data_IF_410101449930
#
_entry.id   IF_410101449930
#
_cell.length_a   1.000
_cell.length_b   1.000
_cell.length_c   1.000
_cell.angle_alpha   90.00
_cell.angle_beta   90.00
_cell.angle_gamma   90.00
#
_symmetry.space_group_name_H-M   'P 1'
#
loop_
_entity.id
_entity.type
_entity.pdbx_description
1 polymer ?
#
# COMPACT_ATOMS: atom_id res chain seq x y z
N UNK A 1 48.18 -36.22 19.93
CA UNK A 1 47.46 -34.76 20.39
C UNK A 1 47.19 -33.74 19.71
N UNK A 2 46.50 -33.77 18.67
CA UNK A 2 45.85 -33.26 17.89
C UNK A 2 43.92 -33.54 17.56
N UNK A 3 43.16 -32.83 18.68
CA UNK A 3 41.96 -32.84 18.75
C UNK A 3 40.66 -32.18 19.46
N UNK A 4 41.20 -31.59 20.59
CA UNK A 4 40.51 -30.73 21.62
C UNK A 4 40.39 -29.06 21.06
N UNK A 5 41.74 -28.93 20.89
CA UNK A 5 41.73 -27.23 20.54
C UNK A 5 41.00 -27.05 18.75
N UNK A 6 41.25 -28.01 18.02
CA UNK A 6 40.07 -28.28 16.64
C UNK A 6 38.87 -28.03 16.57
N UNK A 7 38.47 -28.90 17.38
CA UNK A 7 37.04 -29.30 18.38
C UNK A 7 36.26 -28.46 18.67
N UNK A 8 36.76 -27.45 19.61
CA UNK A 8 36.67 -26.06 20.49
C UNK A 8 36.67 -25.36 19.13
N UNK A 9 37.49 -24.91 18.54
CA UNK A 9 37.42 -24.17 17.03
C UNK A 9 36.73 -23.96 16.32
N UNK A 10 35.74 -25.29 15.51
CA UNK A 10 35.18 -25.92 15.09
C UNK A 10 33.36 -25.88 15.66
N UNK A 11 33.36 -26.05 16.98
CA UNK A 11 32.28 -26.04 17.24
C UNK A 11 32.11 -23.88 17.86
N UNK A 12 32.79 -23.49 18.10
CA UNK A 12 32.68 -21.63 17.66
C UNK A 12 32.00 -21.29 16.73
N UNK A 13 32.82 -21.84 15.53
CA UNK A 13 32.89 -21.03 14.25
C UNK A 13 31.03 -21.72 13.88
N UNK A 14 31.06 -22.75 13.80
CA UNK A 14 29.35 -23.78 13.62
C UNK A 14 28.77 -22.63 14.15
N UNK A 15 28.41 -22.31 15.58
CA UNK A 15 28.30 -21.61 16.60
C UNK A 15 28.27 -19.75 15.89
N UNK A 16 28.69 -19.48 15.28
CA UNK A 16 29.26 -17.95 14.96
C UNK A 16 28.52 -18.10 13.52
N UNK A 17 28.67 -19.34 12.56
CA UNK A 17 27.87 -19.20 11.61
C UNK A 17 26.44 -19.42 11.60
N UNK A 18 26.06 -20.18 11.99
CA UNK A 18 24.79 -20.55 12.74
C UNK A 18 23.95 -19.16 13.55
N UNK A 19 24.86 -18.47 14.48
CA UNK A 19 23.58 -17.05 14.39
C UNK A 19 23.84 -16.08 13.48
N UNK A 20 24.68 -16.02 12.82
CA UNK A 20 25.16 -15.01 11.60
C UNK A 20 24.01 -15.27 10.37
N UNK A 21 24.16 -16.52 10.60
CA UNK A 21 22.97 -17.01 9.08
C UNK A 21 21.33 -16.55 9.82
N UNK A 22 20.63 -16.91 11.36
CA UNK A 22 19.28 -16.67 11.60
C UNK A 22 19.54 -15.33 11.35
N UNK A 23 20.00 -14.38 11.61
CA UNK A 23 20.36 -12.79 11.99
C UNK A 23 19.70 -12.64 10.62
N UNK A 24 20.79 -13.17 10.04
CA UNK A 24 20.42 -12.75 8.16
C UNK A 24 19.13 -13.27 7.61
N UNK A 25 18.72 -14.22 8.05
CA UNK A 25 17.33 -14.78 7.30
C UNK A 25 16.52 -13.89 7.94
N UNK A 26 16.55 -13.69 9.45
CA UNK A 26 15.24 -12.86 10.10
C UNK A 26 15.14 -11.40 9.18
N UNK A 27 16.49 -10.70 9.05
CA UNK A 27 16.41 -9.64 8.48
C UNK A 27 16.10 -9.62 6.80
N UNK A 28 16.48 -10.57 6.19
CA UNK A 28 16.30 -10.65 4.71
C UNK A 28 15.01 -10.45 4.96
N UNK A 29 13.69 -11.40 6.06
CA UNK A 29 12.21 -11.65 6.01
C UNK A 29 11.64 -10.11 6.08
N UNK A 30 12.34 -9.55 7.18
CA UNK A 30 11.86 -7.91 7.34
C UNK A 30 11.44 -6.92 6.40
N UNK A 31 12.71 -6.79 5.86
CA UNK A 31 12.93 -6.16 4.48
C UNK A 31 12.24 -6.75 3.30
N UNK A 32 12.23 -8.29 2.95
CA UNK A 32 10.93 -8.61 2.16
C UNK A 32 9.56 -7.88 2.43
N UNK A 33 9.54 -8.18 3.64
CA UNK A 33 8.15 -7.54 4.04
C UNK A 33 7.89 -6.14 4.19
N UNK A 34 8.70 -5.53 4.55
CA UNK A 34 9.04 -3.95 4.12
C UNK A 34 8.62 -3.22 2.81
N UNK A 35 9.45 -3.94 2.23
CA UNK A 35 9.56 -3.72 0.55
C UNK A 35 8.17 -3.76 0.17
N UNK A 36 7.71 -5.26 0.37
CA UNK A 36 6.42 -5.48 -0.23
C UNK A 36 4.76 -4.67 0.26
N UNK A 37 5.19 -4.17 1.21
CA UNK A 37 4.08 -3.03 2.12
C UNK A 37 4.56 -1.49 1.63
N UNK A 38 5.69 -1.46 1.43
CA UNK A 38 5.77 0.16 0.80
C UNK A 38 5.80 0.30 -0.95
N UNK A 39 5.54 -0.62 -1.86
CA UNK A 39 5.23 -1.17 -3.00
C UNK A 39 3.73 -1.16 -2.92
N UNK A 40 2.69 -1.63 -2.43
CA UNK A 40 1.32 -1.86 -2.12
C UNK A 40 1.03 -0.22 -1.69
N UNK A 41 1.97 0.41 -0.56
CA UNK A 41 0.96 1.93 -0.34
C UNK A 41 1.53 2.66 -1.17
N UNK A 42 2.78 2.96 -2.22
CA UNK A 42 2.75 3.71 -2.57
C UNK A 42 2.06 3.67 -4.27
N UNK A 43 1.82 2.08 -4.32
CA UNK A 43 0.63 1.52 -5.49
C UNK A 43 -0.71 2.67 -5.18
N UNK A 44 -1.23 2.26 -3.47
CA UNK A 44 -2.69 2.65 -3.28
C UNK A 44 -2.51 4.28 -3.40
N UNK A 45 -1.39 4.85 -2.82
CA UNK A 45 -0.80 6.38 -2.79
C UNK A 45 -1.35 7.03 -3.72
N UNK A 46 -0.74 6.73 -4.87
CA UNK A 46 -0.39 7.44 -6.39
C UNK A 46 -2.34 7.05 -7.12
N UNK A 47 -2.42 6.21 -7.20
CA UNK A 47 -3.75 6.42 -7.25
C UNK A 47 -4.70 7.00 -6.72
N UNK A 48 -4.83 7.01 -5.23
CA UNK A 48 -5.59 7.82 -4.57
C UNK A 48 -5.49 9.53 -4.68
N UNK A 49 -3.84 9.51 -4.99
CA UNK A 49 -3.97 11.38 -5.24
C UNK A 49 -4.29 11.55 -6.36
N UNK A 50 -3.98 10.76 -7.66
CA UNK A 50 -4.73 11.06 -9.13
C UNK A 50 -6.14 11.13 -8.85
N UNK A 51 -6.53 10.30 -8.54
CA UNK A 51 -8.39 10.41 -8.82
C UNK A 51 -8.96 11.44 -7.92
N UNK A 52 -7.85 11.74 -6.25
CA UNK A 52 -8.22 13.29 -5.77
C UNK A 52 -8.09 14.21 -6.46
N UNK A 53 -7.03 14.41 -6.94
CA UNK A 53 -6.64 15.74 -8.26
C UNK A 53 -8.00 15.62 -9.11
N UNK A 54 -8.67 14.38 -9.92
CA UNK A 54 -9.28 14.28 -11.07
C UNK A 54 -10.47 15.01 -10.52
N UNK A 55 -10.91 14.25 -9.29
CA UNK A 55 -12.70 14.74 -8.68
C UNK A 55 -12.30 16.16 -7.99
N UNK A 56 -11.49 16.91 -7.59
CA UNK A 56 -10.74 17.81 -7.59
C UNK A 56 -11.17 19.14 -8.56
N UNK A 57 -10.69 19.16 -9.32
CA UNK A 57 -10.65 19.49 -10.82
C UNK A 57 -11.69 19.69 -11.55
N UNK A 58 -12.64 18.49 -11.43
CA UNK A 58 -14.25 18.41 -11.86
C UNK A 58 -14.89 19.44 -10.90
N UNK A 59 -15.11 19.33 -9.36
CA UNK A 59 -15.58 20.32 -8.66
C UNK A 59 -15.52 21.66 -8.80
N UNK A 60 -14.14 21.75 -9.32
CA UNK A 60 -13.28 23.22 -9.37
C UNK A 60 -14.04 24.23 -10.24
N UNK A 61 -14.06 22.95 -11.46
CA UNK A 61 -14.87 23.62 -12.38
C UNK A 61 -16.72 24.05 -13.07
N UNK A 62 -17.17 22.63 -12.08
CA UNK A 62 -18.66 22.43 -11.79
C UNK A 62 -18.98 24.06 -10.61
N UNK A 63 -17.95 24.10 -9.74
CA UNK A 63 -18.77 25.29 -9.03
C UNK A 63 -18.58 26.93 -9.28
N UNK A 64 -17.43 26.52 -10.66
CA UNK A 64 -17.71 28.05 -11.75
C UNK A 64 -18.77 28.23 -12.21
N UNK A 65 -19.89 26.93 -11.97
CA UNK A 65 -21.81 27.43 -12.18
C UNK A 65 -22.19 27.42 -11.41
N UNK A 66 -22.04 27.02 -9.90
CA UNK A 66 -23.35 27.43 -9.02
C UNK A 66 -22.16 27.80 -7.20
N UNK A 67 -22.99 28.36 -6.83
CA UNK A 67 -22.64 28.42 -5.73
C UNK A 67 -22.43 27.95 -4.66
N UNK A 68 -21.09 27.36 -4.36
CA UNK A 68 -20.52 27.11 -2.87
C UNK A 68 -20.41 26.37 -1.38
N UNK A 69 -21.87 25.48 -2.17
CA UNK A 69 -22.06 24.39 -1.04
C UNK A 69 -20.80 22.77 -1.18
N UNK A 70 -20.19 22.84 -2.23
CA UNK A 70 -19.67 21.34 -1.73
C UNK A 70 -17.89 21.18 -1.20
N UNK A 71 -17.82 22.11 -0.05
CA UNK A 71 -16.21 22.18 0.59
C UNK A 71 -16.70 20.82 1.83
N UNK A 72 -17.57 20.66 1.99
CA UNK A 72 -17.57 19.67 3.20
C UNK A 72 -17.37 18.02 2.23
N UNK A 73 -17.84 17.81 0.94
CA UNK A 73 -17.68 16.93 0.16
C UNK A 73 -16.33 16.31 -0.06
N UNK A 74 -15.37 17.40 0.18
CA UNK A 74 -13.71 16.89 0.15
C UNK A 74 -13.31 15.87 1.15
N UNK A 75 -13.90 16.20 2.41
CA UNK A 75 -13.27 16.10 3.50
C UNK A 75 -12.90 14.74 4.22
N UNK A 76 -13.80 13.29 3.54
CA UNK A 76 -14.17 12.07 4.15
C UNK A 76 -13.46 11.23 2.77
N UNK A 77 -12.52 10.32 3.01
CA UNK A 77 -11.78 9.14 2.05
C UNK A 77 -13.17 8.50 1.09
N UNK A 78 -13.84 8.31 1.66
CA UNK A 78 -15.51 7.61 1.29
C UNK A 78 -15.37 8.67 0.21
N UNK A 79 -15.59 9.96 -0.13
CA UNK A 79 -15.99 10.71 -1.52
C UNK A 79 -14.64 11.03 -2.24
N UNK A 80 -13.38 10.18 -1.89
CA UNK A 80 -12.40 9.86 -2.72
C UNK A 80 -12.53 7.99 -3.36
N UNK A 81 -13.88 7.51 -3.22
CA UNK A 81 -13.83 6.38 -3.81
C UNK A 81 -13.39 5.11 -3.08
N UNK A 82 -12.81 5.44 -2.15
CA UNK A 82 -11.84 4.42 -1.64
C UNK A 82 -12.71 3.14 -0.83
N UNK A 83 -12.30 1.84 -1.68
CA UNK A 83 -13.17 0.54 -2.14
C UNK A 83 -12.80 0.10 -0.36
N UNK A 84 -11.75 0.03 0.14
CA UNK A 84 -11.44 -0.23 1.55
C UNK A 84 -12.11 0.09 2.62
N UNK A 85 -12.24 1.55 2.44
CA UNK A 85 -13.07 3.10 3.58
C UNK A 85 -14.74 2.68 3.45
N UNK A 86 -15.02 2.37 2.09
CA UNK A 86 -16.90 1.83 1.74
C UNK A 86 -17.04 0.39 1.97
N UNK A 87 -15.90 -0.52 2.51
CA UNK A 87 -15.91 -1.81 2.10
C UNK A 87 -14.47 -2.25 3.04
N UNK A 88 -15.12 -2.55 4.38
CA UNK A 88 -13.71 -3.08 5.64
C UNK A 88 -13.69 -4.36 5.00
N UNK A 89 -14.31 -5.29 4.56
CA UNK A 89 -14.42 -6.63 4.65
C UNK A 89 -13.69 -6.88 3.30
N UNK A 90 -13.10 -5.85 2.60
CA UNK A 90 -11.82 -6.23 1.59
C UNK A 90 -10.41 -5.80 2.16
N UNK A 91 -10.31 -5.75 3.00
CA UNK A 91 -9.06 -5.70 3.81
C UNK A 91 -8.65 -7.07 3.99
N UNK A 92 -9.20 -8.46 4.11
CA UNK A 92 -8.59 -9.62 4.07
C UNK A 92 -8.38 -10.03 2.44
N UNK A 93 -8.75 -9.21 1.83
CA UNK A 93 -8.71 -9.15 0.12
C UNK A 93 -7.07 -9.44 -0.56
N UNK A 94 -6.94 -9.76 -1.65
CA UNK A 94 -5.97 -9.72 -2.61
C UNK A 94 -5.80 -8.84 -3.04
N UNK A 95 -4.15 -7.73 -2.14
CA UNK A 95 -3.87 -6.38 -2.90
C UNK A 95 -4.74 -6.20 -4.18
N UNK A 96 -3.76 -6.86 -5.14
CA UNK A 96 -4.20 -6.97 -6.98
C UNK A 96 -5.90 -6.88 -6.76
N UNK A 97 -6.47 -7.77 -6.34
CA UNK A 97 -7.60 -7.58 -6.66
C UNK A 97 -8.26 -6.04 -6.09
N UNK A 98 -8.01 -5.86 -5.05
CA UNK A 98 -8.48 -4.67 -4.08
C UNK A 98 -8.15 -3.32 -5.30
N UNK A 99 -6.71 -3.72 -5.58
CA UNK A 99 -6.45 -2.05 -6.46
C UNK A 99 -7.24 -2.18 -7.91
N UNK A 100 -7.51 -2.95 -8.40
CA UNK A 100 -8.31 -3.23 -10.00
C UNK A 100 -9.70 -2.96 -9.28
N UNK A 101 -10.04 -3.21 -8.66
CA UNK A 101 -11.76 -2.76 -8.24
C UNK A 101 -11.71 -1.05 -8.03
N UNK A 102 -10.28 -0.79 -6.93
CA UNK A 102 -10.03 0.71 -7.25
C UNK A 102 -10.27 1.37 -8.23
N UNK A 103 -9.30 0.96 -9.34
CA UNK A 103 -9.42 1.37 -10.75
C UNK A 103 -10.81 1.52 -11.19
N UNK A 104 -11.08 0.12 -11.40
CA UNK A 104 -12.55 0.05 -12.17
C UNK A 104 -13.11 0.87 -11.52
N UNK A 105 -13.75 1.51 -10.12
CA UNK A 105 -14.66 2.33 -9.65
C UNK A 105 -14.29 3.67 -9.85
N UNK A 106 -12.77 3.77 -9.91
CA UNK A 106 -12.77 5.50 -10.36
C UNK A 106 -13.14 5.45 -11.65
N UNK A 107 -12.50 4.86 -12.24
CA UNK A 107 -13.15 5.38 -13.72
C UNK A 107 -14.77 5.49 -14.08
N UNK A 108 -15.72 4.39 -13.34
CA UNK A 108 -16.92 4.40 -13.43
C UNK A 108 -17.64 5.81 -13.02
N UNK A 109 -16.95 6.26 -12.04
CA UNK A 109 -17.44 7.42 -10.69
C UNK A 109 -17.01 8.90 -11.75
N UNK A 110 -16.01 8.54 -12.77
CA UNK A 110 -15.35 9.55 -13.45
C UNK A 110 -15.62 9.65 -14.54
N UNK A 111 -16.54 8.64 -15.38
CA UNK A 111 -17.55 8.55 -16.45
C UNK A 111 -18.85 9.27 -16.01
N UNK A 112 -19.20 8.85 -15.33
CA UNK A 112 -21.14 9.25 -14.64
C UNK A 112 -20.79 10.64 -14.80
N UNK A 113 -20.15 11.16 -13.72
CA UNK A 113 -19.54 12.62 -13.50
C UNK A 113 -19.17 13.42 -14.76
N UNK A 114 -18.99 12.63 -15.92
CA UNK A 114 -18.91 13.85 -17.17
C UNK A 114 -19.79 13.90 -18.26
N UNK A 115 -20.71 13.15 -18.09
CA UNK A 115 -22.07 12.93 -18.78
C UNK A 115 -23.27 14.36 -18.69
N UNK A 116 -22.91 14.87 -17.33
CA UNK A 116 -24.05 16.29 -17.25
C UNK A 116 -22.95 17.58 -17.69
#
# INVERSE_FOLDING_TARGET
MIDESINISAKTWTREVESVNKVGYSDGVVDGQNASFQSSFDSGYSQGLTFGLDVGYKLAIEQKSKSLGDKERLKYPVNMNCQICLDKSQISENVIRINNLQVMKNEEYLKENNSQ
#
